data_IF_878624957385
#
_entry.id   IF_878624957385
#
_cell.length_a   1.000
_cell.length_b   1.000
_cell.length_c   1.000
_cell.angle_alpha   90.00
_cell.angle_beta   90.00
_cell.angle_gamma   90.00
#
_symmetry.space_group_name_H-M   'P 1'
#
loop_
_entity.id
_entity.type
_entity.pdbx_description
1 polymer ?
#
# COMPACT_ATOMS: atom_id res chain seq x y z
N UNK A 1 -2.77 11.52 4.51
CA UNK A 1 -1.52 11.20 5.87
C UNK A 1 -1.27 12.52 6.37
N UNK A 2 -0.42 12.90 7.67
CA UNK A 2 -0.37 13.88 7.87
C UNK A 2 1.04 13.79 8.95
N UNK A 3 2.47 14.15 8.64
CA UNK A 3 3.55 14.62 9.24
C UNK A 3 4.14 15.74 9.92
N UNK A 4 3.77 16.43 11.56
CA UNK A 4 4.41 17.37 11.75
C UNK A 4 3.68 19.19 10.73
N UNK A 5 4.29 19.01 10.09
CA UNK A 5 4.57 20.07 9.03
C UNK A 5 4.27 20.30 7.67
N UNK A 6 4.11 18.81 7.35
CA UNK A 6 3.34 18.47 5.89
C UNK A 6 2.54 17.52 6.25
N UNK A 7 1.26 17.39 4.68
CA UNK A 7 0.23 16.72 4.48
C UNK A 7 0.32 16.31 3.40
N UNK A 8 0.03 15.01 3.24
CA UNK A 8 -0.37 14.29 2.12
C UNK A 8 -1.60 14.30 1.74
N UNK A 9 -2.18 14.40 0.35
CA UNK A 9 -3.70 14.37 0.03
C UNK A 9 -3.58 14.11 -1.45
N UNK A 10 -4.93 13.47 -1.81
CA UNK A 10 -5.21 13.21 -3.28
C UNK A 10 -6.35 14.14 -3.69
N UNK A 11 -6.22 14.35 -4.94
CA UNK A 11 -7.35 15.31 -5.34
C UNK A 11 -7.79 14.67 -7.16
N UNK A 12 -9.05 14.96 -7.46
CA UNK A 12 -9.24 14.60 -8.35
C UNK A 12 -9.32 15.62 -9.63
N UNK A 13 -9.04 14.90 -10.68
CA UNK A 13 -8.83 16.02 -11.96
C UNK A 13 -9.54 15.81 -12.66
N UNK A 14 -10.10 16.08 -13.90
CA UNK A 14 -11.43 16.02 -15.05
C UNK A 14 -10.35 16.18 -16.12
N UNK A 15 -9.51 15.84 -17.37
CA UNK A 15 -9.13 16.45 -18.33
C UNK A 15 -9.78 15.33 -19.64
N UNK A 16 -10.50 15.93 -20.79
CA UNK A 16 -10.81 15.27 -21.93
C UNK A 16 -11.75 14.07 -21.73
N UNK A 17 -12.78 14.16 -20.46
CA UNK A 17 -13.59 13.35 -19.90
C UNK A 17 -12.97 11.81 -18.87
N UNK A 18 -11.68 11.92 -18.90
CA UNK A 18 -10.83 11.40 -17.92
C UNK A 18 -9.95 11.57 -16.89
N UNK A 19 -11.20 10.89 -15.72
CA UNK A 19 -10.50 11.00 -14.40
C UNK A 19 -9.30 10.86 -13.88
N UNK A 20 -8.49 11.74 -13.24
CA UNK A 20 -7.12 11.08 -12.52
C UNK A 20 -7.57 11.79 -11.20
N UNK A 21 -6.90 10.79 -10.18
CA UNK A 21 -6.37 11.37 -8.65
C UNK A 21 -5.21 11.79 -8.49
N UNK A 22 -4.67 12.99 -8.32
CA UNK A 22 -3.28 13.38 -7.99
C UNK A 22 -2.48 13.40 -6.56
N UNK A 23 -1.64 12.99 -6.11
CA UNK A 23 -1.03 12.79 -5.23
C UNK A 23 -0.38 14.29 -5.21
N UNK A 24 -0.58 14.69 -3.95
CA UNK A 24 -0.30 16.33 -3.76
C UNK A 24 0.41 16.60 -1.75
N UNK A 25 1.12 17.41 -1.94
CA UNK A 25 1.80 17.77 -0.39
C UNK A 25 1.71 19.31 -0.66
N UNK A 26 1.35 19.45 0.89
CA UNK A 26 1.35 20.75 1.51
C UNK A 26 1.93 20.63 2.67
N UNK A 27 2.67 21.57 2.82
CA UNK A 27 3.52 22.02 3.79
C UNK A 27 3.33 23.10 4.76
N UNK A 28 3.67 23.07 6.16
CA UNK A 28 2.83 24.23 7.00
C UNK A 28 4.29 25.17 6.88
N UNK A 29 4.02 26.46 6.71
CA UNK A 29 5.07 27.58 6.54
C UNK A 29 4.81 28.43 7.43
N UNK A 30 5.39 29.29 8.55
CA UNK A 30 4.80 30.56 9.45
C UNK A 30 3.64 30.50 9.50
N UNK A 31 3.07 28.86 9.58
CA UNK A 31 2.08 28.58 10.48
C UNK A 31 0.86 28.57 9.77
N UNK A 32 0.75 28.59 8.69
CA UNK A 32 -0.10 28.75 7.02
C UNK A 32 0.69 27.42 6.50
N UNK A 33 -1.08 26.90 5.98
CA UNK A 33 -0.98 25.67 5.07
C UNK A 33 -0.37 26.22 3.81
N UNK A 34 0.73 25.64 2.86
CA UNK A 34 0.86 26.25 1.35
C UNK A 34 -0.24 25.61 0.70
N UNK A 35 -0.38 26.44 -0.80
CA UNK A 35 -1.33 25.93 -1.68
C UNK A 35 -0.30 23.94 -1.80
N UNK A 36 -1.22 23.06 -2.04
CA UNK A 36 -0.86 21.98 -2.63
C UNK A 36 0.03 21.54 -3.62
N UNK A 37 1.05 21.06 -3.98
CA UNK A 37 1.60 21.16 -4.83
C UNK A 37 1.61 19.35 -5.28
N UNK A 38 1.68 19.44 -6.36
CA UNK A 38 0.97 18.12 -7.50
C UNK A 38 2.53 17.56 -7.35
N UNK A 39 2.54 16.23 -7.17
CA UNK A 39 4.08 15.62 -7.11
C UNK A 39 3.72 15.11 -8.41
N UNK A 40 2.23 14.33 -9.16
CA UNK A 40 2.95 14.08 -10.16
C UNK A 40 1.30 14.28 -11.17
N UNK A 41 1.41 14.23 -12.06
CA UNK A 41 0.19 14.26 -13.10
C UNK A 41 0.33 13.42 -13.78
N UNK A 42 0.77 11.76 -13.35
CA UNK A 42 0.88 10.90 -14.11
C UNK A 42 -0.61 10.39 -14.67
N UNK A 43 -0.56 9.90 -16.05
CA UNK A 43 -1.71 9.51 -16.71
C UNK A 43 -1.33 7.93 -17.74
N UNK A 44 -2.26 6.90 -17.47
CA UNK A 44 -1.79 6.28 -19.16
C UNK A 44 -2.75 6.83 -19.80
N UNK A 45 -1.73 6.57 -21.37
CA UNK A 45 -2.30 7.66 -22.09
C UNK A 45 -4.30 6.80 -22.91
N UNK A 46 -5.32 7.36 -22.78
CA UNK A 46 -6.26 6.99 -23.42
C UNK A 46 -7.18 6.30 -21.93
N UNK A 47 -6.59 6.44 -20.71
CA UNK A 47 -7.35 5.29 -19.98
C UNK A 47 -7.51 6.60 -18.34
N UNK A 48 -8.87 6.08 -17.42
CA UNK A 48 -8.59 6.87 -16.16
C UNK A 48 -7.54 5.77 -15.01
N UNK A 49 -7.19 6.97 -14.49
CA UNK A 49 -6.12 6.58 -13.13
C UNK A 49 -6.94 7.05 -12.04
N UNK A 50 -7.04 6.17 -11.18
CA UNK A 50 -7.28 6.02 -9.38
C UNK A 50 -6.16 6.03 -8.47
N UNK A 51 -6.12 7.13 -7.57
CA UNK A 51 -4.96 6.82 -6.40
C UNK A 51 -6.38 6.26 -5.53
N UNK A 52 -5.76 5.15 -4.65
CA UNK A 52 -6.96 4.38 -3.64
C UNK A 52 -6.38 5.08 -2.04
N UNK A 53 -5.10 5.07 -2.07
CA UNK A 53 -4.38 5.42 -0.81
C UNK A 53 -3.40 5.41 -0.60
N UNK A 54 -2.76 6.77 0.15
CA UNK A 54 -2.01 7.83 0.16
C UNK A 54 -1.43 7.76 1.69
N UNK A 55 -0.02 7.48 2.41
CA UNK A 55 1.00 7.72 3.18
C UNK A 55 2.07 8.69 3.24
N UNK A 56 2.08 9.40 4.13
CA UNK A 56 3.83 10.00 3.78
C UNK A 56 4.09 10.17 5.02
N UNK A 57 5.37 9.99 5.29
CA UNK A 57 6.75 10.31 6.80
C UNK A 57 7.91 10.84 5.69
N UNK A 58 8.35 11.78 6.81
CA UNK A 58 9.47 12.37 6.90
C UNK A 58 10.28 12.62 8.39
N UNK A 59 11.26 12.57 8.24
CA UNK A 59 12.54 13.16 8.97
C UNK A 59 13.27 14.34 8.86
N UNK A 60 12.66 15.17 8.13
CA UNK A 60 12.63 16.45 8.04
C UNK A 60 14.33 16.83 6.80
N UNK A 61 14.60 15.68 6.69
CA UNK A 61 15.71 15.25 5.31
C UNK A 61 15.28 14.76 4.13
N UNK A 62 14.55 13.64 4.58
CA UNK A 62 13.62 12.89 3.79
C UNK A 62 12.73 13.04 4.09
N UNK A 63 11.67 12.43 2.65
CA UNK A 63 10.75 13.16 2.49
C UNK A 63 9.91 11.96 1.64
N UNK A 64 9.25 11.02 2.22
CA UNK A 64 8.59 9.85 1.59
C UNK A 64 7.22 9.96 1.34
N UNK A 65 6.35 10.26 0.18
CA UNK A 65 4.98 9.92 -0.28
C UNK A 65 4.99 8.42 -0.18
N UNK A 66 4.14 7.27 -0.21
CA UNK A 66 4.01 6.34 -1.04
C UNK A 66 2.26 6.31 -1.34
N UNK A 67 1.68 5.62 -2.12
CA UNK A 67 0.82 5.21 -3.05
C UNK A 67 0.57 4.42 -3.85
N UNK A 68 -1.07 4.26 -3.42
CA UNK A 68 -1.32 2.71 -4.46
C UNK A 68 -2.23 3.64 -5.88
N UNK A 69 -2.16 2.99 -6.86
CA UNK A 69 -2.56 3.41 -8.00
C UNK A 69 -3.06 2.57 -9.22
N UNK A 70 -4.26 2.82 -9.45
CA UNK A 70 -4.82 1.58 -10.58
C UNK A 70 -5.53 2.10 -11.59
N UNK A 71 -5.24 1.69 -12.70
CA UNK A 71 -5.48 1.68 -14.46
C UNK A 71 -7.16 1.50 -14.10
N UNK A 72 -8.21 2.24 -14.61
CA UNK A 72 -9.36 1.55 -14.49
C UNK A 72 -9.85 1.90 -16.11
N UNK A 73 -10.10 0.53 -16.73
CA UNK A 73 -10.79 0.13 -18.21
C UNK A 73 -11.91 -0.47 -18.10
N UNK A 74 -13.29 0.42 -18.56
CA UNK A 74 -14.59 0.70 -18.08
C UNK A 74 -15.25 -0.40 -19.42
N UNK A 75 -14.39 -1.32 -20.20
CA UNK A 75 -15.21 -1.78 -21.44
C UNK A 75 -13.84 -2.20 -22.13
N UNK A 76 -13.20 -3.52 -21.19
CA UNK A 76 -11.77 -4.13 -21.98
C UNK A 76 -12.40 -5.50 -23.05
N UNK A 77 -13.50 -5.67 -22.99
CA UNK A 77 -14.01 -6.71 -23.91
C UNK A 77 -15.00 -6.31 -25.31
N UNK A 78 -15.02 -4.26 -24.72
CA UNK A 78 -16.45 -3.44 -26.09
C UNK A 78 -17.58 -4.16 -26.03
N UNK A 79 -18.23 -4.87 -24.72
CA UNK A 79 -19.17 -4.34 -24.73
C UNK A 79 -20.27 -4.12 -24.67
N UNK A 80 -19.91 -2.54 -23.49
CA UNK A 80 -20.62 -1.55 -23.36
C UNK A 80 -21.20 -1.53 -21.80
N UNK A 81 -20.37 -2.96 -20.96
CA UNK A 81 -20.71 -3.07 -19.54
C UNK A 81 -19.49 -3.12 -18.55
N UNK A 82 -19.60 -2.91 -17.64
CA UNK A 82 -18.82 -3.32 -16.71
C UNK A 82 -19.21 -4.70 -15.90
N UNK A 83 -17.76 -5.53 -16.00
CA UNK A 83 -18.48 -6.65 -15.40
C UNK A 83 -17.24 -7.10 -14.22
N UNK A 84 -17.44 -8.49 -13.98
CA UNK A 84 -16.08 -9.18 -12.89
C UNK A 84 -14.91 -9.10 -13.98
N UNK A 85 -15.29 -9.09 -15.05
CA UNK A 85 -13.60 -9.07 -15.81
C UNK A 85 -12.88 -8.20 -15.68
N UNK A 86 -13.66 -6.42 -15.73
CA UNK A 86 -13.09 -5.42 -16.06
C UNK A 86 -12.82 -4.99 -14.19
N UNK A 87 -13.46 -5.30 -13.23
CA UNK A 87 -13.17 -5.10 -12.11
C UNK A 87 -12.18 -5.53 -11.80
N UNK A 88 -11.95 -6.86 -11.63
CA UNK A 88 -10.85 -8.20 -11.57
C UNK A 88 -9.31 -7.50 -12.27
N UNK A 89 -9.35 -6.90 -13.44
CA UNK A 89 -8.33 -5.94 -14.40
C UNK A 89 -8.13 -4.99 -13.12
N UNK A 90 -9.48 -4.29 -13.31
CA UNK A 90 -8.68 -2.67 -12.45
C UNK A 90 -8.15 -3.09 -11.31
N UNK A 91 -8.54 -3.68 -10.49
CA UNK A 91 -7.95 -4.20 -8.70
C UNK A 91 -6.48 -4.82 -9.07
N UNK A 92 -6.06 -5.85 -9.92
CA UNK A 92 -5.04 -6.40 -10.35
C UNK A 92 -4.15 -5.45 -11.01
N UNK A 93 -4.73 -4.11 -11.53
CA UNK A 93 -3.73 -3.17 -11.96
C UNK A 93 -2.88 -2.03 -10.87
N UNK A 94 -3.56 -2.29 -9.76
CA UNK A 94 -3.29 -1.29 -8.39
C UNK A 94 -1.33 -1.71 -8.11
N UNK A 95 -1.19 -0.53 -8.42
CA UNK A 95 0.75 -0.74 -8.33
C UNK A 95 1.43 0.28 -6.93
N UNK A 96 2.03 0.19 -6.40
CA UNK A 96 2.87 1.12 -5.64
C UNK A 96 3.89 2.13 -6.09
N UNK A 97 3.63 2.88 -5.85
CA UNK A 97 4.54 4.56 -6.22
C UNK A 97 5.03 4.85 -4.89
N UNK A 98 6.51 5.60 -5.46
CA UNK A 98 7.20 6.32 -3.94
C UNK A 98 7.56 7.51 -4.78
N UNK A 99 7.29 8.97 -4.10
CA UNK A 99 7.79 10.19 -4.27
C UNK A 99 9.36 9.95 -3.46
N UNK A 100 10.03 10.06 -3.84
CA UNK A 100 11.08 10.29 -2.51
C UNK A 100 11.81 11.73 -3.25
N UNK A 101 11.55 12.88 -2.20
CA UNK A 101 12.22 14.50 -2.55
C UNK A 101 12.55 14.83 -4.14
N UNK A 102 10.98 14.73 -4.78
CA UNK A 102 10.43 15.08 -6.04
C UNK A 102 11.00 13.96 -6.99
N UNK A 103 11.51 12.79 -6.48
CA UNK A 103 11.53 11.77 -7.60
C UNK A 103 10.91 10.60 -7.25
N UNK A 104 9.94 10.12 -8.56
CA UNK A 104 8.91 8.89 -9.01
C UNK A 104 9.57 7.82 -9.17
N UNK A 105 9.34 6.86 -8.14
CA UNK A 105 9.53 5.23 -8.90
C UNK A 105 8.42 4.53 -8.44
N UNK A 106 8.46 3.91 -9.31
CA UNK A 106 6.94 2.45 -9.32
C UNK A 106 7.89 1.16 -9.00
N UNK A 107 7.30 1.22 -7.71
CA UNK A 107 8.07 -0.39 -6.78
C UNK A 107 7.56 -1.29 -7.42
N UNK A 108 6.09 -1.53 -7.53
CA UNK A 108 5.75 -2.87 -8.49
C UNK A 108 5.59 -2.47 -10.35
N UNK A 109 5.29 -3.06 -10.78
CA UNK A 109 4.86 -3.25 -11.69
C UNK A 109 4.32 -5.07 -12.39
N UNK A 110 3.48 -5.40 -11.77
CA UNK A 110 2.91 -6.62 -12.17
C UNK A 110 1.03 -6.76 -12.44
N UNK A 111 0.71 -8.05 -12.26
CA UNK A 111 -1.07 -8.22 -12.53
C UNK A 111 -1.43 -8.84 -11.28
N UNK A 112 -0.95 -7.83 -9.99
CA UNK A 112 -1.44 -9.05 -8.58
C UNK A 112 -1.82 -7.07 -8.24
N UNK A 113 -2.61 -7.08 -7.25
CA UNK A 113 -2.96 -5.95 -6.57
C UNK A 113 -2.23 -5.65 -5.25
N UNK A 114 -1.26 -4.75 -5.49
CA UNK A 114 -0.44 -4.29 -4.77
C UNK A 114 -1.09 -2.53 -4.00
N UNK A 115 -1.58 -2.83 -2.64
CA UNK A 115 -2.39 -1.54 -2.34
C UNK A 115 -2.24 -1.84 -0.70
N UNK A 116 -2.81 -0.05 -0.52
CA UNK A 116 -2.61 0.37 1.16
C UNK A 116 -1.17 0.34 1.26
N UNK A 117 -0.56 1.34 1.08
CA UNK A 117 1.26 1.55 1.57
C UNK A 117 0.90 1.86 2.76
N UNK A 118 1.84 2.27 3.49
CA UNK A 118 2.24 2.60 4.52
C UNK A 118 3.86 2.78 4.53
N UNK A 119 4.23 4.03 5.06
CA UNK A 119 5.65 4.00 4.87
C UNK A 119 6.45 4.91 6.89
N UNK A 120 7.23 4.45 6.59
CA UNK A 120 8.40 4.92 7.53
C UNK A 120 9.72 5.48 6.99
N UNK A 121 10.16 6.30 7.78
CA UNK A 121 10.85 6.90 7.17
C UNK A 121 11.95 7.47 8.92
N UNK A 122 13.34 7.20 8.33
CA UNK A 122 14.34 7.53 9.59
C UNK A 122 15.87 7.72 9.31
N UNK A 123 16.69 9.30 9.79
CA UNK A 123 17.54 9.26 9.58
C UNK A 123 18.38 8.37 8.17
N UNK A 124 17.33 8.97 7.13
CA UNK A 124 17.60 9.20 5.86
C UNK A 124 17.65 8.03 4.71
N UNK A 125 16.78 6.89 5.85
CA UNK A 125 16.02 5.44 5.30
C UNK A 125 14.73 5.82 5.46
N UNK A 126 14.45 4.60 4.59
CA UNK A 126 12.62 4.19 4.58
C UNK A 126 12.51 3.14 4.85
N UNK A 127 11.32 2.76 4.79
CA UNK A 127 10.79 1.61 4.60
C UNK A 127 9.01 1.56 3.95
N UNK A 128 8.92 1.04 2.93
CA UNK A 128 7.64 1.04 2.31
C UNK A 128 6.56 -0.43 2.90
N UNK A 129 5.72 -0.67 3.38
CA UNK A 129 4.46 -1.64 3.40
C UNK A 129 3.43 -1.62 2.45
N UNK A 130 3.26 -3.09 2.25
CA UNK A 130 2.17 -2.95 1.26
C UNK A 130 1.19 -4.26 1.22
N UNK A 131 -0.19 -4.42 1.10
CA UNK A 131 -0.94 -5.26 0.99
C UNK A 131 -1.09 -6.23 -0.29
N UNK A 132 -0.21 -7.12 -0.79
CA UNK A 132 -0.64 -7.70 -2.51
C UNK A 132 -1.17 -9.01 -2.44
N UNK A 133 -2.19 -9.17 -3.34
CA UNK A 133 -3.24 -10.10 -3.88
C UNK A 133 -3.71 -10.01 -5.08
N UNK A 134 -4.42 -11.22 -5.15
CA UNK A 134 -4.99 -11.53 -6.71
C UNK A 134 -6.45 -11.53 -6.35
N UNK A 135 -7.29 -10.56 -7.12
CA UNK A 135 -8.45 -10.33 -6.93
C UNK A 135 -9.16 -11.42 -8.03
N UNK A 136 -9.97 -11.88 -7.42
CA UNK A 136 -10.72 -12.85 -8.54
C UNK A 136 -12.71 -12.99 -8.01
N UNK A 137 -12.86 -11.63 -9.05
CA UNK A 137 -14.61 -11.31 -8.52
C UNK A 137 -15.32 -11.94 -9.54
N UNK A 138 -15.01 -13.32 -10.31
CA UNK A 138 -15.67 -13.86 -10.86
C UNK A 138 -16.66 -15.04 -9.87
N UNK A 139 -16.53 -15.18 -9.07
CA UNK A 139 -17.30 -15.95 -7.97
C UNK A 139 -18.49 -14.95 -7.44
N UNK A 140 -19.83 -15.04 -7.97
CA UNK A 140 -20.85 -14.25 -7.96
C UNK A 140 -21.82 -14.76 -6.44
N UNK A 141 -21.50 -15.61 -5.23
CA UNK A 141 -21.95 -15.86 -3.99
C UNK A 141 -21.17 -14.78 -2.93
N UNK A 142 -21.61 -14.28 -2.36
CA UNK A 142 -20.94 -13.27 -1.49
C UNK A 142 -20.21 -13.91 -0.14
N UNK A 143 -20.60 -15.05 0.34
CA UNK A 143 -19.45 -15.81 0.84
C UNK A 143 -17.74 -16.17 0.13
N UNK A 144 -17.90 -16.75 -1.05
CA UNK A 144 -16.95 -17.00 -1.60
C UNK A 144 -15.93 -15.51 -1.72
N UNK A 145 -16.87 -14.53 -2.63
CA UNK A 145 -16.40 -13.40 -3.16
C UNK A 145 -15.26 -12.71 -1.63
N UNK A 146 -16.11 -13.05 -0.26
CA UNK A 146 -15.70 -12.30 1.37
C UNK A 146 -14.26 -13.40 1.64
N UNK A 147 -14.44 -14.57 1.32
CA UNK A 147 -13.67 -15.79 1.46
C UNK A 147 -12.05 -14.69 0.77
N UNK A 148 -12.52 -14.83 -0.63
CA UNK A 148 -11.11 -14.30 -1.33
C UNK A 148 -10.63 -13.23 -1.18
N UNK A 149 -11.47 -12.05 -1.05
CA UNK A 149 -11.25 -10.80 -0.70
C UNK A 149 -10.44 -10.88 0.54
N UNK A 150 -10.72 -11.71 1.38
CA UNK A 150 -9.68 -11.91 2.98
C UNK A 150 -8.77 -12.65 2.80
N UNK A 151 -8.75 -13.89 2.01
CA UNK A 151 -7.90 -15.24 2.29
C UNK A 151 -6.84 -15.09 2.32
N UNK A 152 -6.19 -14.37 1.40
CA UNK A 152 -4.88 -14.24 0.78
C UNK A 152 -3.70 -13.34 0.82
N UNK A 153 -4.03 -12.41 1.63
CA UNK A 153 -3.70 -11.02 1.25
C UNK A 153 -1.95 -11.24 2.52
N UNK A 154 -1.35 -10.65 1.62
CA UNK A 154 0.45 -10.86 1.74
C UNK A 154 0.98 -9.58 2.25
N UNK A 155 1.99 -9.39 2.95
CA UNK A 155 2.11 -8.03 3.37
C UNK A 155 3.72 -7.92 2.26
N UNK A 156 4.01 -7.00 1.54
CA UNK A 156 4.83 -7.24 1.13
C UNK A 156 5.61 -5.80 1.48
N UNK A 157 6.81 -6.05 1.23
CA UNK A 157 7.76 -4.28 1.68
C UNK A 157 9.22 -3.81 0.56
N UNK A 158 9.47 -2.85 0.67
CA UNK A 158 10.83 -2.41 0.09
C UNK A 158 11.60 -1.44 0.96
N UNK A 159 12.46 -1.53 1.10
CA UNK A 159 13.75 -0.70 1.45
C UNK A 159 14.82 0.53 1.29
N UNK A 160 14.29 1.94 1.42
CA UNK A 160 14.97 2.56 0.94
C UNK A 160 16.34 2.75 1.34
N UNK A 161 17.70 2.46 1.40
CA UNK A 161 19.15 2.68 1.97
C UNK A 161 19.78 3.94 2.50
N UNK A 162 18.71 5.05 1.35
CA UNK A 162 19.60 5.87 1.62
C UNK A 162 19.54 6.05 -0.02
N UNK A 163 19.87 5.39 -1.22
CA UNK A 163 20.29 6.06 -2.68
C UNK A 163 19.36 5.10 -3.59
N UNK A 164 18.94 4.09 -3.30
CA UNK A 164 18.32 2.99 -4.11
C UNK A 164 17.00 2.06 -3.07
N UNK A 165 15.82 2.21 -3.62
CA UNK A 165 14.96 1.30 -3.38
C UNK A 165 15.63 -0.61 -3.28
N UNK A 166 15.54 -1.01 -2.42
CA UNK A 166 15.47 -2.57 -2.98
C UNK A 166 14.01 -2.92 -3.69
N UNK A 167 14.58 -4.43 -4.12
CA UNK A 167 13.09 -5.41 -4.82
C UNK A 167 12.04 -5.96 -3.67
N UNK A 168 10.88 -5.41 -4.76
CA UNK A 168 10.21 -5.95 -3.25
C UNK A 168 10.34 -7.23 -2.54
N UNK A 169 9.81 -7.45 -1.65
CA UNK A 169 10.01 -8.70 -1.17
C UNK A 169 8.47 -9.39 -0.19
N UNK A 170 8.42 -9.99 0.35
CA UNK A 170 7.54 -10.46 1.05
C UNK A 170 8.00 -10.85 2.62
N UNK A 171 7.04 -10.31 3.71
CA UNK A 171 7.33 -10.87 5.26
C UNK A 171 6.83 -12.13 5.27
N UNK A 172 7.52 -13.03 5.33
CA UNK A 172 7.49 -14.41 5.58
C UNK A 172 6.79 -14.66 6.86
N UNK A 173 6.33 -15.83 7.08
CA UNK A 173 5.60 -16.45 8.34
C UNK A 173 5.19 -17.64 8.10
N UNK A 174 5.83 -18.97 7.55
CA UNK A 174 5.34 -20.02 7.23
C UNK A 174 3.94 -20.14 7.12
N UNK A 175 3.36 -20.94 7.33
CA UNK A 175 1.60 -21.28 7.26
C UNK A 175 0.79 -20.14 7.36
N UNK A 176 1.17 -19.01 7.94
CA UNK A 176 -0.03 -18.20 8.14
C UNK A 176 -0.57 -17.49 7.07
N UNK A 177 -1.87 -16.78 6.89
CA UNK A 177 -1.86 -16.38 5.80
C UNK A 177 -3.12 -15.55 6.54
N UNK A 178 -3.25 -14.26 5.50
CA UNK A 178 -4.21 -13.12 5.21
C UNK A 178 -4.05 -11.76 6.25
N UNK A 179 -3.48 -11.11 5.94
CA UNK A 179 -2.78 -9.92 6.93
C UNK A 179 -4.42 -8.97 6.67
N UNK A 180 -4.15 -8.68 7.77
CA UNK A 180 -5.81 -7.23 7.85
C UNK A 180 -5.66 -5.96 8.45
N UNK A 181 -4.82 -5.67 8.89
CA UNK A 181 -3.91 -4.35 9.15
C UNK A 181 -2.99 -4.58 9.73
N UNK A 182 -1.88 -3.44 9.19
CA UNK A 182 -0.96 -3.24 9.39
C UNK A 182 -0.04 -1.40 9.74
N UNK A 183 1.08 -1.79 10.40
CA UNK A 183 1.30 -0.67 10.66
C UNK A 183 3.46 -0.36 10.52
N UNK A 184 3.78 0.29 10.36
CA UNK A 184 5.53 -0.10 10.40
C UNK A 184 5.92 1.39 11.02
N UNK A 185 7.18 1.53 11.70
CA UNK A 185 8.12 1.91 12.28
C UNK A 185 9.06 1.51 11.56
N UNK A 186 9.94 2.62 11.99
CA UNK A 186 11.76 2.89 11.52
C UNK A 186 12.66 3.32 12.68
N UNK A 187 13.84 2.70 13.21
CA UNK A 187 14.60 3.23 14.05
C UNK A 187 15.50 3.80 13.23
N UNK A 188 16.49 4.37 13.96
CA UNK A 188 17.63 5.58 13.80
C UNK A 188 18.71 4.48 13.48
N UNK A 189 18.79 3.35 13.43
CA UNK A 189 19.66 2.27 13.08
C UNK A 189 19.29 1.73 12.02
N UNK A 190 18.17 2.18 11.22
CA UNK A 190 17.95 1.51 10.20
C UNK A 190 16.94 0.48 10.35
N UNK A 191 16.63 -0.19 11.46
CA UNK A 191 16.04 -1.31 11.71
C UNK A 191 14.21 -1.22 11.64
N UNK A 192 13.46 -2.01 10.97
CA UNK A 192 12.17 -1.59 11.20
C UNK A 192 11.67 -2.71 11.44
N UNK A 193 10.39 -2.24 12.36
CA UNK A 193 9.09 -3.15 12.72
C UNK A 193 8.09 -2.66 12.47
N UNK A 194 7.54 -4.31 11.46
CA UNK A 194 6.26 -4.09 10.71
C UNK A 194 5.36 -4.30 12.10
N UNK A 195 4.41 -4.29 12.20
CA UNK A 195 2.95 -4.87 13.21
C UNK A 195 2.07 -5.28 12.09
N UNK A 196 1.22 -6.42 12.43
CA UNK A 196 0.63 -7.12 11.31
C UNK A 196 -0.78 -8.04 12.29
N UNK A 197 -1.62 -7.93 11.82
CA UNK A 197 -2.81 -8.59 12.57
C UNK A 197 -2.63 -9.88 11.55
N UNK A 198 -2.95 -10.93 11.64
CA UNK A 198 -2.88 -11.89 10.99
C UNK A 198 -3.86 -13.11 11.23
N UNK A 199 -3.98 -13.87 10.49
CA UNK A 199 -4.79 -14.98 10.72
C UNK A 199 -6.21 -15.77 9.72
N UNK A 200 -6.80 -16.34 10.02
CA UNK A 200 -7.64 -16.65 8.85
C UNK A 200 -8.92 -15.95 9.07
N UNK A 201 -9.39 -16.09 7.89
CA UNK A 201 -10.31 -14.74 7.41
C UNK A 201 -11.83 -15.22 8.11
N UNK A 202 -11.69 -16.40 8.36
CA UNK A 202 -13.43 -17.62 8.62
C UNK A 202 -13.23 -16.77 10.12
N UNK A 203 -12.12 -17.16 10.71
CA UNK A 203 -12.40 -16.64 12.60
C UNK A 203 -11.69 -15.62 12.89
N UNK A 204 -12.35 -14.46 13.44
CA UNK A 204 -12.23 -13.30 13.87
C UNK A 204 -11.21 -13.20 15.08
N UNK A 205 -11.53 -14.31 15.74
CA UNK A 205 -11.07 -14.93 16.87
C UNK A 205 -9.44 -15.39 17.06
N UNK A 206 -9.24 -16.13 15.69
CA UNK A 206 -8.22 -16.75 15.48
C UNK A 206 -6.56 -15.84 14.87
N UNK A 207 -7.24 -14.46 14.52
CA UNK A 207 -6.46 -13.28 14.39
C UNK A 207 -5.67 -12.84 15.69
N UNK A 208 -4.09 -12.70 15.73
CA UNK A 208 -3.48 -12.83 16.10
C UNK A 208 -2.31 -11.29 15.75
N UNK A 209 -1.27 -10.86 16.67
CA UNK A 209 -0.88 -9.76 16.42
C UNK A 209 0.78 -10.66 16.38
N UNK A 210 1.45 -10.11 15.16
CA UNK A 210 2.94 -10.32 14.51
C UNK A 210 4.07 -9.38 14.80
N UNK A 211 4.96 -9.25 14.81
CA UNK A 211 5.85 -8.13 14.61
C UNK A 211 6.60 -8.85 13.58
N UNK A 212 7.35 -8.05 12.80
CA UNK A 212 8.54 -8.75 11.91
C UNK A 212 9.31 -7.60 11.89
N UNK A 213 10.90 -8.07 11.89
CA UNK A 213 11.93 -6.76 11.92
C UNK A 213 12.67 -7.02 10.81
N UNK A 214 12.98 -6.30 9.92
CA UNK A 214 13.65 -6.00 8.64
C UNK A 214 14.55 -4.95 9.04
N UNK A 215 15.96 -5.68 8.46
CA UNK A 215 17.00 -4.51 8.44
C UNK A 215 18.10 -4.94 7.21
N UNK A 216 18.48 -4.17 6.81
CA UNK A 216 19.28 -3.86 5.63
C UNK A 216 18.35 -4.38 4.66
N UNK A 217 16.77 -4.14 4.43
CA UNK A 217 16.32 -4.65 3.27
C UNK A 217 15.90 -6.21 3.18
N UNK A 218 16.67 -6.85 4.53
CA UNK A 218 16.06 -8.47 4.44
C UNK A 218 15.45 -8.27 6.28
N UNK A 219 14.29 -9.52 5.88
CA UNK A 219 14.04 -9.72 7.32
C UNK A 219 14.44 -10.87 8.08
N UNK A 220 14.66 -10.20 9.46
CA UNK A 220 15.68 -11.25 10.40
C UNK A 220 14.71 -11.81 11.24
N UNK A 221 13.52 -11.65 11.88
CA UNK A 221 12.53 -12.28 12.72
C UNK A 221 11.03 -11.72 12.11
N UNK A 222 10.51 -13.07 13.01
CA UNK A 222 9.14 -12.82 13.25
C UNK A 222 8.41 -13.24 14.39
N UNK A 223 7.75 -12.61 15.36
CA UNK A 223 6.99 -12.94 16.97
C UNK A 223 5.52 -12.97 16.72
N UNK A 224 5.24 -13.91 16.91
CA UNK A 224 3.65 -13.72 18.00
C UNK A 224 3.82 -12.78 18.91
N UNK A 225 2.99 -11.82 19.17
CA UNK A 225 2.50 -11.11 20.35
C UNK A 225 1.68 -11.28 20.75
N UNK A 226 0.43 -11.47 20.23
CA UNK A 226 -0.62 -12.32 21.04
C UNK A 226 -0.91 -13.95 21.01
N UNK A 227 -1.39 -14.43 21.41
CA UNK A 227 -2.04 -16.00 22.01
C UNK A 227 -3.10 -16.19 22.37
N UNK A 228 -4.30 -15.19 21.94
CA UNK A 228 -5.49 -15.72 21.95
C UNK A 228 -6.57 -16.99 21.87
N UNK A 229 -6.16 -17.75 22.82
CA UNK A 229 -6.39 -19.35 23.03
C UNK A 229 -7.86 -19.05 23.14
N UNK A 230 -8.52 -18.98 21.88
CA UNK A 230 -9.86 -19.17 22.17
C UNK A 230 -10.47 -20.60 21.77
N UNK A 231 -11.00 -20.43 23.44
CA UNK A 231 -12.01 -21.75 23.89
C UNK A 231 -10.75 -23.02 23.63
N UNK A 232 -10.38 -22.70 25.35
CA UNK A 232 -11.07 -24.02 26.73
C UNK A 232 -11.92 -23.14 27.45
N UNK A 233 -13.20 -22.92 27.41
CA UNK A 233 -14.12 -23.12 28.54
C UNK A 233 -15.07 -24.11 28.54
#
# INVERSE_FOLDING_TARGET
AANGNSMALTYSDTLEDLVSINPAVSTKESGEWTKPEVLTSWRTEGKSETVNSVDYASDGRLKVLAFDSAVYDSDIDSDGNVDSKELNATFNSSEIHVYVNGKHTTLTANNVADMAPEVAVNNGKAIVVWQSDTYNLADTDAETLQKDMMGEKKICYSYYDGTDWSAPAYLERGEIKGAQAYDVALSDDGTAMVLATMGSSEEVQERELYSYIVKDGAQKSVNRITCNDAGET
#
